data_IF_969173647671
#
_entry.id   IF_969173647671
#
_cell.length_a   1.000
_cell.length_b   1.000
_cell.length_c   1.000
_cell.angle_alpha   90.00
_cell.angle_beta   90.00
_cell.angle_gamma   90.00
#
_symmetry.space_group_name_H-M   'P 1'
#
loop_
_entity.id
_entity.type
_entity.pdbx_description
1 polymer ?
#
# COMPACT_ATOMS: atom_id res chain seq x y z
N UNK A 1 7.42 11.28 -2.13
CA UNK A 1 6.42 9.99 -1.88
C UNK A 1 6.96 8.81 -3.32
N UNK A 2 7.22 7.83 -2.55
CA UNK A 2 7.92 6.38 -3.04
C UNK A 2 6.82 5.33 -3.71
N UNK A 3 6.60 5.36 -5.10
CA UNK A 3 5.87 4.05 -5.22
C UNK A 3 6.40 3.03 -5.55
N UNK A 4 6.31 1.68 -5.37
CA UNK A 4 6.78 0.28 -5.23
C UNK A 4 5.46 0.02 -6.61
N UNK A 5 6.07 -0.25 -7.12
CA UNK A 5 5.88 -0.76 -8.71
C UNK A 5 6.33 -1.93 -8.96
N UNK A 6 6.00 -3.07 -8.68
CA UNK A 6 7.02 -4.51 -9.22
C UNK A 6 6.66 -4.54 -10.66
N UNK A 7 5.32 -4.09 -11.07
CA UNK A 7 5.36 -5.00 -12.60
C UNK A 7 5.11 -3.54 -13.57
N UNK A 8 5.70 -2.70 -12.89
CA UNK A 8 5.33 -1.01 -13.79
C UNK A 8 3.95 -0.94 -13.85
N UNK A 9 2.89 -1.53 -13.76
CA UNK A 9 1.93 -0.90 -14.30
C UNK A 9 0.66 0.58 -13.26
N UNK A 10 1.27 0.58 -12.32
CA UNK A 10 0.94 1.67 -11.72
C UNK A 10 0.93 3.35 -12.43
N UNK A 11 3.03 3.64 -12.51
CA UNK A 11 3.35 4.61 -13.40
C UNK A 11 3.91 4.18 -14.57
N UNK A 12 3.98 3.68 -15.29
CA UNK A 12 4.62 3.73 -17.05
C UNK A 12 5.53 5.09 -17.00
N UNK A 13 6.24 4.60 -17.97
CA UNK A 13 7.77 5.32 -17.64
C UNK A 13 7.57 6.70 -18.14
N UNK A 14 6.51 6.82 -19.33
CA UNK A 14 6.21 8.57 -19.82
C UNK A 14 5.73 9.06 -18.56
N UNK A 15 5.32 8.43 -17.40
CA UNK A 15 4.63 9.68 -16.32
C UNK A 15 5.47 9.47 -14.96
N UNK A 16 6.61 9.17 -15.11
CA UNK A 16 7.67 9.04 -13.69
C UNK A 16 8.52 10.49 -13.59
N UNK A 17 8.47 11.26 -14.55
CA UNK A 17 8.37 13.05 -14.54
C UNK A 17 8.33 13.87 -13.73
N UNK A 18 7.32 13.51 -12.46
CA UNK A 18 6.94 13.84 -11.24
C UNK A 18 8.51 14.37 -10.43
N UNK A 19 8.59 15.71 -9.87
CA UNK A 19 9.80 15.89 -9.22
C UNK A 19 9.45 15.10 -7.41
N UNK A 20 7.84 15.29 -7.38
CA UNK A 20 8.02 14.57 -6.01
C UNK A 20 7.60 13.24 -6.01
N UNK A 21 8.37 12.40 -6.73
CA UNK A 21 7.87 10.65 -6.92
C UNK A 21 8.85 9.99 -7.30
N UNK A 22 9.59 9.07 -6.11
CA UNK A 22 10.54 8.08 -6.23
C UNK A 22 9.66 6.64 -6.66
N UNK A 23 10.06 6.42 -8.16
CA UNK A 23 9.51 4.63 -8.44
C UNK A 23 10.56 4.15 -8.61
N UNK A 24 10.39 2.76 -7.69
CA UNK A 24 11.09 1.30 -7.70
C UNK A 24 10.39 0.59 -8.27
N UNK A 25 10.85 -0.11 -9.44
CA UNK A 25 10.05 -1.34 -10.27
C UNK A 25 10.95 -2.83 -10.44
N UNK A 26 10.38 -3.76 -10.90
CA UNK A 26 11.52 -4.76 -11.03
C UNK A 26 12.15 -5.58 -10.20
N UNK A 27 11.27 -5.18 -8.56
CA UNK A 27 11.96 -5.63 -7.45
C UNK A 27 10.98 -6.11 -6.65
N UNK A 28 11.26 -7.58 -6.07
CA UNK A 28 9.98 -7.94 -4.78
C UNK A 28 9.23 -6.27 -3.96
N UNK A 29 8.41 -6.54 -3.65
CA UNK A 29 7.90 -5.62 -2.70
C UNK A 29 8.10 -5.16 -1.48
N UNK A 30 8.79 -6.28 -0.92
CA UNK A 30 9.12 -6.24 0.50
C UNK A 30 10.51 -5.46 0.36
N UNK A 31 11.56 -6.14 -0.48
CA UNK A 31 12.33 -5.22 -0.97
C UNK A 31 12.55 -4.21 -0.89
N UNK A 32 11.69 -4.07 -2.13
CA UNK A 32 11.92 -2.26 -2.88
C UNK A 32 11.70 -1.46 -1.30
N UNK A 33 10.31 -2.12 -0.52
CA UNK A 33 9.95 -1.13 0.71
C UNK A 33 11.43 -0.92 1.65
N UNK A 34 11.83 -1.83 1.57
CA UNK A 34 13.30 -1.51 2.83
C UNK A 34 14.21 -0.62 1.95
N UNK A 35 14.12 -0.95 0.76
CA UNK A 35 15.30 0.28 0.02
C UNK A 35 14.93 1.50 -0.14
N UNK A 36 13.38 1.71 -0.35
CA UNK A 36 13.07 3.02 -0.25
C UNK A 36 12.83 3.61 1.43
N UNK A 37 12.73 3.11 1.89
CA UNK A 37 12.80 3.71 3.69
C UNK A 37 14.40 3.66 3.95
N UNK A 38 15.39 3.47 3.51
CA UNK A 38 16.83 3.60 3.60
C UNK A 38 17.34 4.32 2.99
N UNK A 39 16.96 4.86 1.30
CA UNK A 39 17.88 5.89 0.82
C UNK A 39 16.60 6.80 0.24
N UNK A 40 15.36 6.68 0.32
CA UNK A 40 14.92 7.59 -0.20
C UNK A 40 13.99 8.95 0.91
N UNK A 41 13.83 7.92 2.46
CA UNK A 41 13.11 9.25 3.33
C UNK A 41 12.06 9.34 2.91
N UNK A 42 10.78 8.23 2.34
CA UNK A 42 9.83 8.66 2.16
C UNK A 42 8.79 9.35 3.18
N UNK A 43 7.93 10.35 2.61
CA UNK A 43 6.83 10.17 3.55
C UNK A 43 5.48 9.74 3.73
N UNK A 44 5.24 8.94 2.23
CA UNK A 44 4.35 7.83 1.95
C UNK A 44 5.01 7.24 0.90
N UNK A 45 4.49 5.84 1.40
CA UNK A 45 4.80 5.04 0.10
C UNK A 45 3.57 4.41 -0.14
N UNK A 46 2.95 4.29 -1.72
CA UNK A 46 2.61 3.77 -2.51
C UNK A 46 2.43 2.32 -3.39
N UNK A 47 1.93 1.68 -2.63
CA UNK A 47 1.99 0.12 -3.40
C UNK A 47 1.08 -0.68 -4.25
N UNK A 48 1.09 -1.42 -5.49
CA UNK A 48 0.06 -2.37 -5.50
C UNK A 48 -0.43 -2.96 -4.66
N UNK A 49 -0.24 -3.97 -4.64
CA UNK A 49 -1.10 -4.85 -3.98
C UNK A 49 -0.33 -5.66 -2.77
N UNK A 50 -1.10 -5.77 -1.20
CA UNK A 50 -0.56 -6.80 -0.33
C UNK A 50 -0.37 -8.16 -0.78
N UNK A 51 0.74 -8.62 -1.15
CA UNK A 51 0.93 -10.00 -1.55
C UNK A 51 0.86 -10.70 -0.19
N UNK A 52 2.52 -10.59 0.70
CA UNK A 52 2.39 -11.75 1.59
C UNK A 52 2.50 -11.49 2.83
N UNK A 53 3.10 -11.46 3.90
CA UNK A 53 3.67 -11.26 5.41
C UNK A 53 4.83 -10.55 5.41
N UNK A 54 5.76 -10.83 4.28
CA UNK A 54 7.01 -10.55 4.26
C UNK A 54 6.97 -9.81 4.01
N UNK A 55 6.03 -8.82 2.89
CA UNK A 55 5.40 -7.36 2.66
C UNK A 55 5.12 -6.93 3.77
N UNK A 56 4.20 -7.08 4.40
CA UNK A 56 3.91 -6.22 5.83
C UNK A 56 4.81 -6.36 6.63
N UNK A 57 6.09 -6.86 6.48
CA UNK A 57 6.59 -6.96 8.08
C UNK A 57 7.57 -5.57 7.74
N UNK A 58 7.90 -5.39 6.28
CA UNK A 58 8.28 -3.91 5.82
C UNK A 58 7.80 -3.05 6.15
N UNK A 59 6.54 -3.03 5.69
CA UNK A 59 5.44 -2.05 5.95
C UNK A 59 5.02 -1.11 7.58
N UNK A 60 5.44 -2.40 8.46
CA UNK A 60 5.36 -2.30 9.63
C UNK A 60 6.47 -1.48 10.49
N UNK A 61 7.79 -2.04 9.41
CA UNK A 61 8.63 -1.47 10.06
C UNK A 61 9.02 0.65 9.73
N UNK A 62 8.72 0.80 8.26
CA UNK A 62 8.50 1.81 8.08
C UNK A 62 7.03 2.68 8.75
N UNK A 63 5.67 2.34 9.32
CA UNK A 63 5.37 2.78 10.14
C UNK A 63 5.91 3.36 11.57
N UNK A 64 6.31 2.23 12.12
CA UNK A 64 7.14 2.60 13.15
C UNK A 64 8.16 3.90 13.05
N UNK A 65 8.36 3.97 11.75
CA UNK A 65 9.57 5.10 11.70
C UNK A 65 8.40 6.06 10.76
N UNK A 66 7.91 6.54 11.17
CA UNK A 66 6.60 7.31 10.72
C UNK A 66 6.33 7.86 9.15
N UNK A 67 6.57 6.47 8.93
CA UNK A 67 6.06 6.44 6.88
C UNK A 67 4.81 6.06 7.26
N UNK A 68 4.10 6.24 6.46
CA UNK A 68 2.54 6.16 6.06
C UNK A 68 2.51 5.23 4.65
N UNK A 69 1.27 4.44 4.55
CA UNK A 69 1.22 3.89 3.08
C UNK A 69 0.26 3.60 2.52
N UNK A 70 -0.28 3.60 1.27
CA UNK A 70 -1.34 3.28 0.90
C UNK A 70 -1.59 1.91 -0.03
N UNK A 71 -2.27 1.21 0.05
CA UNK A 71 -2.05 -0.30 -0.79
C UNK A 71 -3.32 -1.18 -1.02
N UNK A 72 -3.32 -2.00 -2.14
CA UNK A 72 -4.68 -2.27 -2.07
C UNK A 72 -4.35 -3.79 -1.81
N UNK A 73 -5.79 -4.33 -1.98
CA UNK A 73 -5.60 -6.18 -1.64
C UNK A 73 -7.33 -5.95 -2.19
N UNK A 74 -7.50 -7.53 -2.78
CA UNK A 74 -8.33 -7.90 -3.40
C UNK A 74 -9.44 -8.21 -1.80
N UNK A 75 -11.12 -7.78 -2.27
CA UNK A 75 -11.64 -8.48 -1.17
C UNK A 75 -12.97 -7.99 -2.22
N UNK A 76 -14.27 -9.01 -2.02
CA UNK A 76 -15.30 -8.28 -2.45
C UNK A 76 -16.20 -7.57 -1.39
N UNK A 77 -15.91 -7.22 -0.30
CA UNK A 77 -16.45 -6.54 1.09
C UNK A 77 -15.31 -6.33 1.50
N UNK A 78 -15.99 -5.49 2.56
CA UNK A 78 -14.35 -4.78 3.38
C UNK A 78 -14.25 -5.71 4.79
N UNK A 79 -15.73 -6.79 5.18
CA UNK A 79 -15.25 -7.72 6.08
C UNK A 79 -14.33 -8.71 5.47
N UNK A 80 -14.69 -9.06 4.11
CA UNK A 80 -13.83 -9.97 3.79
C UNK A 80 -12.09 -9.32 3.84
N UNK A 81 -12.08 -7.86 3.02
CA UNK A 81 -10.89 -7.45 3.53
C UNK A 81 -10.13 -7.44 5.14
N UNK A 82 -11.04 -7.44 5.87
CA UNK A 82 -10.61 -7.58 7.42
C UNK A 82 -10.33 -9.26 7.70
N UNK A 83 -10.34 -10.03 6.94
CA UNK A 83 -10.40 -11.46 7.27
C UNK A 83 -8.68 -11.54 6.52
N UNK A 84 -8.16 -10.60 5.82
CA UNK A 84 -6.77 -11.22 4.90
C UNK A 84 -6.17 -11.18 6.13
N UNK A 85 -4.98 -12.65 5.78
CA UNK A 85 -3.56 -12.13 7.34
C UNK A 85 -3.19 -10.72 7.19
N UNK A 86 -3.11 -10.33 5.87
CA UNK A 86 -2.13 -9.32 6.06
C UNK A 86 -2.85 -8.05 6.69
N UNK A 87 -4.48 -7.51 6.15
CA UNK A 87 -4.86 -6.56 6.86
C UNK A 87 -4.98 -7.06 8.01
N UNK A 88 -5.45 -8.09 8.68
CA UNK A 88 -5.68 -8.20 10.29
C UNK A 88 -3.90 -7.84 11.01
N UNK A 89 -2.39 -8.06 10.50
CA UNK A 89 -1.82 -7.85 11.07
C UNK A 89 -1.75 -6.13 10.83
N UNK A 90 -1.56 -5.50 10.46
CA UNK A 90 -1.51 -3.99 9.99
C UNK A 90 -2.17 -3.62 11.28
N UNK A 91 -3.69 -3.96 10.57
CA UNK A 91 -4.73 -3.30 11.84
C UNK A 91 -4.23 -3.67 13.61
N UNK A 92 -3.91 -4.67 13.38
CA UNK A 92 -3.47 -4.87 14.98
C UNK A 92 -2.34 -3.92 15.80
N UNK A 93 -1.76 -3.70 14.48
CA UNK A 93 -0.12 -3.25 14.95
C UNK A 93 -0.68 -1.50 15.21
N UNK A 94 -2.20 -1.41 14.30
CA UNK A 94 -2.85 0.34 14.42
C UNK A 94 -2.17 1.10 13.07
N UNK A 95 -1.11 0.17 12.20
CA UNK A 95 -1.02 0.84 11.15
C UNK A 95 -1.90 1.12 9.80
N UNK A 96 -3.46 0.86 10.15
CA UNK A 96 -4.40 0.81 9.34
C UNK A 96 -5.49 1.94 9.81
N UNK A 97 -5.46 2.81 9.22
CA UNK A 97 -6.79 4.01 9.70
C UNK A 97 -8.09 3.56 9.10
N UNK A 98 -7.73 3.56 7.71
CA UNK A 98 -8.63 3.79 6.64
C UNK A 98 -9.07 2.60 5.63
N UNK A 99 -10.23 2.14 5.38
CA UNK A 99 -10.53 0.91 4.40
C UNK A 99 -11.40 1.40 3.33
N UNK A 100 -11.37 1.54 2.20
CA UNK A 100 -11.69 1.91 0.85
C UNK A 100 -12.43 0.92 0.19
N UNK A 101 -13.72 0.44 -0.37
CA UNK A 101 -13.74 -0.19 -1.19
C UNK A 101 -14.21 0.15 -2.68
N UNK A 102 -13.78 -0.31 -3.64
CA UNK A 102 -14.14 0.63 -4.58
C UNK A 102 -15.08 -0.42 -5.68
N UNK A 103 -15.84 0.26 -6.07
CA UNK A 103 -16.98 -0.40 -7.32
C UNK A 103 -16.84 -1.64 -8.43
N UNK A 104 -15.26 -1.66 -8.21
CA UNK A 104 -15.27 -2.64 -9.46
C UNK A 104 -15.18 -2.34 -11.22
N UNK A 105 -14.86 -3.20 -11.48
CA UNK A 105 -14.60 -3.29 -13.19
C UNK A 105 -15.44 -2.29 -13.34
N UNK A 106 -17.19 -2.28 -13.24
CA UNK A 106 -18.31 -1.44 -14.21
C UNK A 106 -18.15 -0.04 -13.40
N UNK A 107 -17.43 0.22 -12.84
CA UNK A 107 -17.26 1.43 -12.40
C UNK A 107 -15.95 1.70 -12.03
N UNK A 108 -14.48 2.18 -12.94
CA UNK A 108 -13.62 2.13 -12.14
C UNK A 108 -13.17 3.70 -11.52
N UNK A 109 -12.49 3.22 -10.08
CA UNK A 109 -12.06 4.46 -9.85
C UNK A 109 -13.11 5.35 -8.54
N UNK A 110 -14.64 4.59 -8.84
CA UNK A 110 -15.83 4.82 -7.98
C UNK A 110 -15.43 4.39 -6.78
N UNK A 111 -16.22 5.03 -5.32
CA UNK A 111 -15.72 4.59 -4.11
C UNK A 111 -17.23 4.27 -3.94
N UNK A 112 -17.19 2.95 -3.03
CA UNK A 112 -18.53 2.43 -2.77
C UNK A 112 -18.80 2.72 -1.07
N UNK A 113 -17.79 2.17 -0.07
CA UNK A 113 -17.54 2.52 0.88
C UNK A 113 -16.30 3.04 1.55
N UNK A 114 -16.38 3.94 2.51
CA UNK A 114 -15.06 4.23 3.41
C UNK A 114 -15.24 4.01 5.33
N UNK A 115 -14.58 3.36 5.60
CA UNK A 115 -14.72 2.55 6.87
C UNK A 115 -13.18 3.51 7.66
N UNK A 116 -13.60 3.89 8.90
CA UNK A 116 -12.52 4.37 9.46
C UNK A 116 -12.04 3.07 10.57
N UNK A 117 -11.06 2.82 10.53
CA UNK A 117 -10.88 1.80 11.58
C UNK A 117 -10.64 2.40 13.13
N UNK A 118 -10.92 1.87 14.03
CA UNK A 118 -10.79 2.22 15.08
C UNK A 118 -9.45 1.94 15.90
N UNK A 119 -8.25 3.06 16.70
CA UNK A 119 -7.29 2.68 17.40
C UNK A 119 -7.29 1.55 18.07
N UNK A 120 -6.34 0.97 18.28
CA UNK A 120 -6.56 0.07 19.23
C UNK A 120 -5.00 0.06 19.85
#
# INVERSE_FOLDING_TARGET
>A
MAVIDERGELFPPERQNGDALDCISGLPKGRAVQMALRTLAPQVILLDELGDLTEVAALEQGFFSGVEFVASVHAATLEDALQRPQVRVLQQQGALRFLVLLEGRCAPGRIREIRQLPLL
#
